data_IF_921715354433
#
_entry.id   IF_921715354433
#
_cell.length_a   1.000
_cell.length_b   1.000
_cell.length_c   1.000
_cell.angle_alpha   90.00
_cell.angle_beta   90.00
_cell.angle_gamma   90.00
#
_symmetry.space_group_name_H-M   'P 1'
#
loop_
_entity.id
_entity.type
_entity.pdbx_description
1 polymer ?
#
# COMPACT_ATOMS: atom_id res chain seq x y z
N UNK A 1 -10.10 13.57 6.61
CA UNK A 1 -9.93 14.81 6.96
C UNK A 1 -8.59 15.54 5.92
N UNK A 2 -8.83 16.40 6.17
CA UNK A 2 -7.87 17.25 4.87
C UNK A 2 -7.99 16.90 3.36
N UNK A 3 -8.73 16.70 3.19
CA UNK A 3 -9.43 16.68 1.48
C UNK A 3 -10.61 17.72 1.75
N UNK A 4 -11.91 17.51 3.02
CA UNK A 4 -13.12 18.21 1.92
C UNK A 4 -13.19 19.20 3.80
N UNK A 5 -12.09 18.86 4.91
CA UNK A 5 -12.40 19.74 5.81
C UNK A 5 -10.66 19.95 6.42
N UNK A 6 -10.30 20.85 7.53
CA UNK A 6 -9.24 20.98 7.38
C UNK A 6 -8.04 19.43 8.31
N UNK A 7 -6.93 19.32 8.01
CA UNK A 7 -6.06 18.29 8.03
C UNK A 7 -5.47 18.00 9.41
N UNK A 8 -4.94 17.03 9.77
CA UNK A 8 -4.34 16.09 10.78
C UNK A 8 -2.59 17.29 11.10
N UNK A 9 -2.59 18.50 10.68
CA UNK A 9 -1.21 18.63 10.30
C UNK A 9 -1.29 19.76 11.64
N UNK A 10 -1.57 19.46 12.51
CA UNK A 10 -2.00 20.38 13.90
C UNK A 10 -2.18 19.62 14.88
N UNK A 11 -2.00 19.93 16.15
CA UNK A 11 -1.85 19.19 17.45
C UNK A 11 -3.28 19.23 17.94
N UNK A 12 -4.42 19.78 17.21
CA UNK A 12 -5.97 19.25 17.48
C UNK A 12 -6.70 19.42 16.18
N UNK A 13 -7.48 18.61 15.59
CA UNK A 13 -8.17 18.87 14.31
C UNK A 13 -9.57 18.01 14.73
N UNK A 14 -11.14 18.80 14.46
CA UNK A 14 -12.19 18.28 14.03
C UNK A 14 -12.58 17.19 13.47
N UNK A 15 -12.98 16.27 13.52
CA UNK A 15 -13.29 14.73 13.24
C UNK A 15 -14.67 14.65 13.36
N UNK A 16 -15.59 13.83 12.34
CA UNK A 16 -17.16 13.57 12.57
C UNK A 16 -16.85 12.36 13.81
N UNK A 17 -17.38 11.85 14.20
CA UNK A 17 -17.20 10.95 15.54
C UNK A 17 -17.24 9.68 14.70
N UNK A 18 -18.33 9.42 13.84
CA UNK A 18 -18.12 8.25 13.08
C UNK A 18 -16.51 7.74 12.60
N UNK A 19 -16.06 8.62 12.36
CA UNK A 19 -14.21 8.56 11.60
C UNK A 19 -13.09 8.01 13.02
N UNK A 20 -14.10 8.28 13.93
CA UNK A 20 -13.24 7.87 15.35
C UNK A 20 -12.95 6.37 15.48
N UNK A 21 -12.20 5.92 15.35
CA UNK A 21 -12.19 4.04 15.51
C UNK A 21 -10.90 3.86 16.51
N UNK A 22 -11.27 2.95 18.00
CA UNK A 22 -10.50 2.58 18.98
C UNK A 22 -9.39 2.06 18.35
N UNK A 23 -7.97 2.22 18.33
CA UNK A 23 -6.87 1.57 18.30
C UNK A 23 -6.72 -0.03 19.23
N UNK A 24 -6.73 -0.95 18.86
CA UNK A 24 -5.70 -2.32 19.44
C UNK A 24 -5.35 -2.06 20.50
N UNK A 25 -5.06 -2.53 21.84
CA UNK A 25 -4.05 -2.25 23.14
C UNK A 25 -2.67 -2.68 22.18
N UNK A 26 -2.47 -3.58 21.14
CA UNK A 26 -1.54 -4.58 20.75
C UNK A 26 -0.89 -3.76 19.17
N UNK A 27 -1.50 -2.44 19.15
CA UNK A 27 -1.47 -1.63 17.92
C UNK A 27 -0.53 -0.41 18.30
N UNK A 28 0.76 -0.34 17.85
CA UNK A 28 1.49 1.26 17.92
C UNK A 28 0.90 2.56 17.30
N UNK A 29 0.74 3.69 17.57
CA UNK A 29 0.52 4.88 16.69
C UNK A 29 1.00 5.07 15.19
N UNK A 30 2.43 4.45 14.88
CA UNK A 30 3.20 4.79 14.12
C UNK A 30 2.27 3.36 13.28
N UNK A 31 1.93 2.17 13.21
CA UNK A 31 1.04 1.61 12.82
C UNK A 31 -0.33 1.88 12.55
N UNK A 32 -1.08 2.31 13.56
CA UNK A 32 -2.22 2.96 13.31
C UNK A 32 -2.25 4.10 12.30
N UNK A 33 -1.24 4.81 11.76
CA UNK A 33 -1.52 6.00 11.04
C UNK A 33 -1.33 4.92 9.67
N UNK A 34 -1.13 4.07 9.55
CA UNK A 34 -1.33 3.41 7.89
C UNK A 34 -2.62 2.34 7.71
N UNK A 35 -3.95 2.85 8.82
CA UNK A 35 -4.78 2.34 8.57
C UNK A 35 -5.68 3.13 7.43
N UNK A 36 -5.51 4.47 7.06
CA UNK A 36 -5.90 5.64 6.07
C UNK A 36 -5.48 4.71 4.71
N UNK A 37 -4.20 4.59 4.67
CA UNK A 37 -3.59 4.36 3.13
C UNK A 37 -4.50 2.91 2.97
N UNK A 38 -4.63 2.18 4.19
CA UNK A 38 -4.54 0.45 4.23
C UNK A 38 -6.29 0.77 3.48
N UNK A 39 -7.44 1.90 3.99
CA UNK A 39 -8.23 1.85 3.82
C UNK A 39 -8.49 2.36 2.40
N UNK A 40 -7.87 2.74 1.60
CA UNK A 40 -7.43 2.81 0.30
C UNK A 40 -7.51 1.72 -0.50
N UNK A 41 -6.59 0.78 -0.21
CA UNK A 41 -6.17 -0.89 -0.52
C UNK A 41 -7.46 -1.64 -0.45
N UNK A 42 -8.60 -1.29 0.24
CA UNK A 42 -9.11 -2.32 0.77
C UNK A 42 -10.84 -1.78 -0.21
N UNK A 43 -10.87 -0.69 -0.28
CA UNK A 43 -11.91 -0.02 -1.36
C UNK A 43 -10.83 -0.42 -2.83
N UNK A 44 -9.97 0.00 -3.38
CA UNK A 44 -9.45 -0.81 -4.28
C UNK A 44 -9.52 -2.31 -4.63
N UNK A 45 -9.36 -3.57 -3.54
CA UNK A 45 -9.43 -4.69 -3.22
C UNK A 45 -11.42 -5.04 -4.04
N UNK A 46 -12.29 -4.13 -3.30
CA UNK A 46 -13.22 -4.68 -3.75
C UNK A 46 -13.45 -4.39 -5.07
N UNK A 47 -13.40 -3.75 -5.74
CA UNK A 47 -13.43 -3.06 -7.16
C UNK A 47 -12.53 -4.15 -8.36
N UNK A 48 -11.47 -4.69 -7.63
CA UNK A 48 -10.89 -5.88 -8.64
C UNK A 48 -10.79 -6.90 -8.11
N UNK A 49 -11.68 -7.24 -7.18
CA UNK A 49 -11.75 -8.64 -6.65
C UNK A 49 -12.89 -9.16 -7.66
N UNK A 50 -13.35 -10.60 -7.55
CA UNK A 50 -11.89 -11.63 -7.39
C UNK A 50 -10.74 -11.43 -8.47
N UNK A 51 -9.46 -11.46 -7.82
CA UNK A 51 -8.19 -11.66 -9.02
C UNK A 51 -7.81 -13.51 -8.96
N UNK A 52 -7.92 -14.20 -9.75
CA UNK A 52 -7.32 -15.34 -9.73
C UNK A 52 -6.11 -15.22 -9.42
N UNK A 53 -5.80 -16.41 -8.32
CA UNK A 53 -4.63 -17.31 -8.37
C UNK A 53 -3.51 -17.48 -9.71
N UNK A 54 -2.49 -16.99 -9.60
CA UNK A 54 -1.69 -17.70 -10.88
C UNK A 54 -1.67 -16.47 -11.88
N UNK A 55 -2.55 -14.98 -11.93
CA UNK A 55 -2.47 -13.97 -12.79
C UNK A 55 -0.91 -13.34 -12.28
N UNK A 56 -0.16 -12.81 -13.45
CA UNK A 56 0.75 -11.52 -13.44
C UNK A 56 0.11 -10.35 -12.97
N UNK A 57 0.66 -9.53 -11.95
CA UNK A 57 -0.01 -8.70 -11.65
C UNK A 57 1.19 -7.60 -11.55
N UNK A 58 1.01 -6.27 -12.23
CA UNK A 58 1.87 -5.19 -11.97
C UNK A 58 1.62 -3.93 -11.46
N UNK A 59 2.49 -3.68 -10.36
CA UNK A 59 2.26 -2.76 -9.59
C UNK A 59 2.98 -1.36 -9.94
N UNK A 60 2.99 -0.05 -9.87
CA UNK A 60 3.48 1.06 -10.52
C UNK A 60 3.86 2.06 -9.35
N UNK A 61 5.22 2.00 -8.90
CA UNK A 61 5.46 2.52 -8.04
C UNK A 61 5.73 1.71 -6.44
N UNK A 62 7.05 1.94 -6.34
CA UNK A 62 7.10 1.35 -4.95
C UNK A 62 6.94 2.35 -3.49
N UNK A 63 6.22 3.10 -3.95
CA UNK A 63 5.52 4.43 -2.87
C UNK A 63 4.98 3.23 -1.45
N UNK A 64 4.63 3.86 -0.53
CA UNK A 64 3.61 3.47 0.59
C UNK A 64 2.54 2.31 0.32
N UNK A 65 1.90 2.93 -0.51
CA UNK A 65 0.62 2.11 -1.28
C UNK A 65 1.08 0.82 -2.31
N UNK A 66 2.02 1.07 -3.13
CA UNK A 66 3.10 0.11 -3.64
C UNK A 66 2.94 -1.21 -3.08
N UNK A 67 3.91 -0.64 -1.97
CA UNK A 67 4.12 -1.58 -0.77
C UNK A 67 3.11 -2.07 0.13
N UNK A 68 2.55 -1.71 0.62
CA UNK A 68 0.82 -1.98 1.14
C UNK A 68 0.71 -3.07 0.08
N UNK A 69 0.29 -2.35 -1.16
CA UNK A 69 -0.20 -4.11 -2.16
C UNK A 69 0.24 -5.43 -2.45
N UNK A 70 1.48 -4.69 -2.54
CA UNK A 70 2.37 -5.85 -2.32
C UNK A 70 2.22 -6.82 -1.14
N UNK A 71 1.93 -6.47 0.14
CA UNK A 71 1.90 -7.23 1.35
C UNK A 71 0.91 -7.59 1.50
N UNK A 72 -0.57 -7.74 0.73
CA UNK A 72 -1.60 -7.86 0.39
C UNK A 72 -1.67 -8.60 -0.08
N UNK A 73 -1.54 -8.86 -1.33
CA UNK A 73 -1.54 -9.64 -2.59
C UNK A 73 -0.51 -11.11 -2.43
N UNK A 74 0.50 -10.66 -1.47
CA UNK A 74 1.47 -11.85 -0.72
C UNK A 74 0.42 -12.34 0.45
N UNK A 75 -0.40 -11.97 0.72
CA UNK A 75 -1.14 -12.62 1.76
C UNK A 75 -2.49 -13.18 1.22
N UNK A 76 -2.88 -12.87 0.54
CA UNK A 76 -3.89 -13.08 -0.66
C UNK A 76 -3.58 -14.70 -1.66
N UNK A 77 -2.30 -14.94 -1.49
CA UNK A 77 -1.34 -15.80 -2.08
C UNK A 77 -0.73 -15.55 -3.97
N UNK A 78 -0.90 -14.45 -3.94
CA UNK A 78 -0.44 -13.93 -5.46
C UNK A 78 1.00 -13.79 -5.11
N UNK A 79 1.39 -14.59 -6.33
CA UNK A 79 3.58 -14.64 -6.25
C UNK A 79 3.70 -14.00 -7.52
N UNK A 80 3.00 -13.70 -8.60
CA UNK A 80 3.52 -13.20 -9.63
C UNK A 80 3.17 -11.91 -9.61
N UNK A 81 4.13 -10.88 -8.55
CA UNK A 81 3.71 -9.64 -8.29
C UNK A 81 5.11 -8.91 -8.86
N UNK A 82 4.74 -7.90 -10.08
CA UNK A 82 5.81 -7.26 -10.44
C UNK A 82 5.95 -5.56 -10.43
N UNK A 83 6.97 -5.01 -9.86
CA UNK A 83 6.52 -3.67 -9.42
C UNK A 83 7.52 -2.87 -10.10
N UNK A 84 7.26 -2.07 -10.87
CA UNK A 84 8.00 -0.45 -11.75
C UNK A 84 8.34 0.05 -10.58
N UNK A 85 9.43 0.89 -10.32
CA UNK A 85 10.07 1.76 -9.62
C UNK A 85 11.40 2.31 -10.01
N UNK A 86 11.15 3.37 -10.43
CA UNK A 86 12.40 4.16 -11.29
C UNK A 86 13.47 4.59 -9.85
N UNK A 87 12.21 5.20 -9.28
CA UNK A 87 13.86 5.86 -7.84
C UNK A 87 14.59 4.59 -6.83
N UNK A 88 16.06 4.15 -7.32
CA UNK A 88 16.78 3.48 -6.70
C UNK A 88 16.52 3.69 -5.20
N UNK A 89 16.42 4.07 -4.62
CA UNK A 89 16.08 4.47 -2.70
C UNK A 89 14.96 3.93 -1.99
N UNK A 90 13.97 3.71 -3.63
CA UNK A 90 12.52 2.95 -2.56
C UNK A 90 12.88 1.68 -3.44
N UNK A 91 13.58 1.44 -4.47
CA UNK A 91 13.83 -0.57 -4.58
C UNK A 91 14.61 -0.94 -3.41
N UNK A 92 15.43 -0.37 -2.60
CA UNK A 92 16.31 -0.59 -2.02
C UNK A 92 15.69 -0.96 -0.84
N UNK A 93 14.21 -0.06 -0.27
CA UNK A 93 13.04 -0.27 0.57
C UNK A 93 11.97 -1.67 0.33
N UNK A 94 11.82 -1.50 -0.98
CA UNK A 94 11.19 -2.72 -1.28
C UNK A 94 12.00 -3.93 -1.50
N UNK A 95 13.18 -4.05 -1.47
CA UNK A 95 14.20 -5.39 -1.01
C UNK A 95 14.12 -6.02 0.30
N UNK A 96 13.89 -5.33 1.25
CA UNK A 96 13.75 -5.57 2.69
C UNK A 96 12.15 -6.46 2.78
N UNK A 97 11.09 -6.26 2.06
CA UNK A 97 9.40 -7.03 1.92
C UNK A 97 10.16 -8.16 1.77
N UNK A 98 11.43 -8.64 1.12
CA UNK A 98 11.72 -9.94 0.28
C UNK A 98 12.00 -10.20 -1.41
N UNK A 99 12.68 -10.70 -1.90
CA UNK A 99 12.95 -10.65 -3.20
C UNK A 99 11.90 -11.25 -4.17
N UNK A 100 10.96 -11.72 -3.65
CA UNK A 100 9.83 -12.38 -4.23
C UNK A 100 9.28 -11.03 -5.56
N UNK A 101 9.66 -9.74 -5.65
CA UNK A 101 9.62 -8.39 -6.42
C UNK A 101 9.79 -8.42 -7.62
N UNK A 102 9.54 -8.65 -9.06
CA UNK A 102 10.57 -8.27 -9.46
C UNK A 102 10.84 -6.54 -9.96
N UNK A 103 11.66 -5.70 -9.62
CA UNK A 103 12.11 -5.03 -9.79
C UNK A 103 12.48 -4.23 -11.20
N UNK A 104 11.50 -3.50 -11.95
CA UNK A 104 11.48 -3.54 -12.88
C UNK A 104 12.28 -1.60 -12.81
N UNK A 105 13.31 -1.35 -14.00
CA UNK A 105 13.30 -0.26 -15.07
C UNK A 105 12.64 0.08 -15.94
N UNK A 106 11.74 0.90 -16.01
CA UNK A 106 10.74 1.65 -17.23
C UNK A 106 11.59 1.33 -18.29
N UNK A 107 13.03 1.18 -18.65
CA UNK A 107 13.60 0.69 -19.77
C UNK A 107 13.70 -0.61 -20.15
N UNK A 108 13.15 -1.69 -19.48
CA UNK A 108 13.49 -3.23 -19.45
C UNK A 108 12.42 -3.58 -20.21
N UNK A 109 11.66 -2.87 -20.94
CA UNK A 109 10.15 -3.49 -21.57
C UNK A 109 9.79 -3.69 -23.02
N UNK A 110 11.01 -3.81 -23.21
CA UNK A 110 11.49 -3.79 -24.65
C UNK A 110 11.97 -4.95 -25.50
N UNK A 111 12.63 -6.24 -24.57
CA UNK A 111 12.64 -7.51 -25.09
C UNK A 111 12.21 -8.64 -24.55
#
# INVERSE_FOLDING_TARGET
TGLFKDGGWAEYCSVPDHQVMKIPGNITLEQAGLCEPLSCLAHGWDKISPIPVGKNILITGAGIIGNLWVVCLHLQGHRRVTISEPNPHRREQLAKLGKMFVHDRCSTLNE
#
